data_IF_019246415751
#
_entry.id   IF_019246415751
#
_cell.length_a   1.000
_cell.length_b   1.000
_cell.length_c   1.000
_cell.angle_alpha   90.00
_cell.angle_beta   90.00
_cell.angle_gamma   90.00
#
_symmetry.space_group_name_H-M   'P 1'
#
loop_
_entity.id
_entity.type
_entity.pdbx_description
1 polymer ?
#
# COMPACT_ATOMS: atom_id res chain seq x y z
N UNK A 1 -11.51 -15.01 -7.02
CA UNK A 1 -10.24 -15.03 -6.98
C UNK A 1 -9.85 -13.99 -5.77
N UNK A 2 -9.09 -14.41 -4.62
CA UNK A 2 -9.05 -13.87 -3.12
C UNK A 2 -8.44 -12.55 -3.55
N UNK A 3 -8.65 -11.47 -3.37
CA UNK A 3 -8.58 -10.37 -3.78
C UNK A 3 -7.26 -10.03 -2.25
N UNK A 4 -6.12 -9.85 -2.77
CA UNK A 4 -5.19 -9.62 -1.57
C UNK A 4 -4.61 -8.40 -1.36
N UNK A 5 -5.25 -7.71 0.22
CA UNK A 5 -4.85 -6.23 0.77
C UNK A 5 -4.06 -6.45 1.23
N UNK A 6 -2.80 -5.71 0.79
CA UNK A 6 -1.95 -5.32 1.15
C UNK A 6 -1.92 -4.05 2.38
N UNK A 7 -1.50 -4.04 2.98
CA UNK A 7 -1.75 -2.99 4.35
C UNK A 7 -0.57 -1.90 4.24
N UNK A 8 -0.32 -0.39 4.00
CA UNK A 8 0.98 0.01 3.74
C UNK A 8 0.33 1.35 4.73
N UNK A 9 1.61 1.86 5.66
CA UNK A 9 1.06 2.87 6.63
C UNK A 9 -0.25 3.08 7.22
N UNK A 10 -1.52 2.06 7.18
CA UNK A 10 -2.51 2.07 7.44
C UNK A 10 -3.55 2.41 6.02
N UNK A 11 -2.84 2.66 4.91
CA UNK A 11 -3.84 3.03 3.95
C UNK A 11 -3.47 1.67 3.15
N UNK A 12 -5.01 0.88 2.76
CA UNK A 12 -4.87 -0.24 1.93
C UNK A 12 -4.98 0.15 0.49
N UNK A 13 -3.55 -0.91 0.04
CA UNK A 13 -3.77 -0.76 -1.88
C UNK A 13 -4.14 -1.95 -2.38
N UNK A 14 -4.69 -1.41 -3.44
CA UNK A 14 -5.28 -2.69 -4.36
C UNK A 14 -4.75 -2.77 -5.67
N UNK A 15 -4.34 -3.90 -6.03
CA UNK A 15 -3.75 -4.09 -7.09
C UNK A 15 -5.02 -4.07 -8.35
N UNK A 16 -4.54 -3.23 -9.50
CA UNK A 16 -5.05 -3.05 -10.89
C UNK A 16 -4.59 -4.17 -11.53
N UNK A 17 -3.81 -4.37 -11.65
CA UNK A 17 -3.33 -5.47 -12.44
C UNK A 17 -2.27 -7.19 -11.97
N UNK A 18 -1.99 -7.57 -12.16
CA UNK A 18 -1.43 -9.27 -12.04
C UNK A 18 0.22 -8.55 -10.78
N UNK A 19 0.05 -9.16 -10.22
CA UNK A 19 1.93 -9.13 -9.19
C UNK A 19 3.36 -8.86 -10.04
N UNK A 20 2.83 -9.76 -11.38
CA UNK A 20 4.27 -10.35 -12.26
C UNK A 20 4.45 -8.75 -13.02
N UNK A 21 3.22 -8.00 -13.02
CA UNK A 21 3.22 -6.31 -14.01
C UNK A 21 3.79 -5.96 -13.08
N UNK A 22 3.26 -6.13 -11.66
CA UNK A 22 4.11 -4.62 -10.55
C UNK A 22 5.59 -5.25 -10.37
N UNK A 23 5.83 -6.13 -10.24
CA UNK A 23 7.35 -6.63 -10.00
C UNK A 23 8.02 -6.59 -11.40
N UNK A 24 7.75 -6.39 -12.30
CA UNK A 24 8.33 -6.12 -13.82
C UNK A 24 8.36 -4.79 -13.88
N UNK A 25 7.75 -3.94 -13.47
CA UNK A 25 7.68 -2.49 -13.33
C UNK A 25 8.72 -1.87 -12.04
N UNK A 26 8.73 -2.61 -10.86
CA UNK A 26 9.18 -2.01 -9.73
C UNK A 26 10.81 -2.66 -10.64
N UNK A 27 11.13 -3.33 -10.98
CA UNK A 27 12.65 -3.79 -11.34
C UNK A 27 13.31 -3.34 -12.46
N UNK A 28 12.35 -2.45 -13.56
CA UNK A 28 12.63 -1.23 -14.00
C UNK A 28 12.77 0.12 -13.52
N UNK A 29 12.26 0.31 -12.31
CA UNK A 29 12.79 1.94 -11.86
C UNK A 29 13.87 1.77 -11.77
N UNK A 30 14.12 3.54 -11.75
CA UNK A 30 15.47 3.70 -11.57
C UNK A 30 15.82 3.67 -10.15
N UNK A 31 17.10 3.36 -9.52
CA UNK A 31 17.55 3.11 -8.14
C UNK A 31 17.11 3.78 -7.46
N UNK A 32 17.32 5.20 -7.34
CA UNK A 32 16.88 6.27 -7.14
C UNK A 32 15.80 6.11 -6.01
N UNK A 33 14.68 5.75 -7.01
CA UNK A 33 13.35 5.72 -6.84
C UNK A 33 13.08 4.28 -6.34
N UNK A 34 13.79 3.50 -6.10
CA UNK A 34 13.77 2.17 -5.32
C UNK A 34 14.27 2.36 -4.09
N UNK A 35 15.20 3.25 -3.28
CA UNK A 35 15.31 3.57 -1.87
C UNK A 35 14.30 3.71 -1.32
N UNK A 36 12.87 3.91 -1.28
CA UNK A 36 12.06 3.82 -0.49
C UNK A 36 10.61 3.45 -1.04
N UNK A 37 10.27 2.81 -0.08
CA UNK A 37 8.77 1.86 -0.36
C UNK A 37 7.61 2.96 -0.66
N UNK A 38 8.05 3.87 -0.46
CA UNK A 38 6.83 5.62 -0.65
C UNK A 38 7.27 6.18 -1.70
N UNK A 39 8.64 6.01 -2.30
CA UNK A 39 9.08 6.37 -3.83
C UNK A 39 8.26 5.20 -4.91
N UNK A 40 8.32 4.05 -4.97
CA UNK A 40 7.67 2.69 -5.29
C UNK A 40 6.30 2.99 -5.30
N UNK A 41 5.36 3.20 -4.16
CA UNK A 41 4.35 3.48 -3.84
C UNK A 41 3.68 4.45 -4.92
N UNK A 42 4.43 5.29 -4.75
CA UNK A 42 3.72 6.63 -5.41
C UNK A 42 4.12 6.49 -6.50
N UNK A 43 5.43 6.08 -7.69
CA UNK A 43 5.29 5.74 -9.02
C UNK A 43 4.45 4.61 -9.65
N UNK A 44 4.20 3.26 -8.49
CA UNK A 44 2.90 2.59 -8.47
C UNK A 44 1.90 3.27 -8.93
N UNK A 45 1.25 4.26 -8.09
CA UNK A 45 0.06 4.85 -8.54
C UNK A 45 0.37 5.83 -9.51
N UNK A 46 0.90 6.41 -9.41
CA UNK A 46 1.10 7.25 -11.23
C UNK A 46 1.28 6.26 -12.72
N UNK A 47 1.72 5.49 -12.31
CA UNK A 47 1.64 4.41 -13.61
C UNK A 47 0.12 3.59 -13.55
N UNK A 48 -1.16 4.02 -12.32
CA UNK A 48 -1.91 3.06 -12.47
C UNK A 48 -2.62 1.85 -12.16
N UNK A 49 -1.08 1.65 -11.92
CA UNK A 49 -0.65 -0.39 -11.54
C UNK A 49 -1.31 -0.83 -10.27
N UNK A 50 -1.31 0.49 -9.39
CA UNK A 50 -1.67 -0.15 -8.23
C UNK A 50 -2.59 1.48 -7.48
N UNK A 51 -4.14 1.57 -6.72
CA UNK A 51 -4.73 2.10 -6.31
C UNK A 51 -4.69 2.60 -4.75
N UNK A 52 -4.18 3.12 -4.49
CA UNK A 52 -4.50 3.88 -2.99
C UNK A 52 -6.34 3.49 -2.38
N UNK A 53 -6.89 2.94 -1.90
CA UNK A 53 -8.22 3.14 -1.23
C UNK A 53 -7.62 3.82 -0.19
N UNK A 54 -7.61 5.64 -0.80
CA UNK A 54 -8.08 6.23 0.13
C UNK A 54 -9.63 6.07 1.16
N UNK A 55 -9.63 5.45 2.45
CA UNK A 55 -10.08 5.09 3.22
C UNK A 55 -10.81 7.05 4.03
N UNK A 56 -12.04 7.73 3.85
CA UNK A 56 -12.42 8.50 4.74
C UNK A 56 -12.94 7.16 5.91
N UNK A 57 -12.00 6.57 6.50
CA UNK A 57 -12.15 5.88 7.58
C UNK A 57 -10.91 6.06 8.08
N UNK A 58 -10.27 7.10 8.47
CA UNK A 58 -9.50 7.54 9.37
C UNK A 58 -10.36 7.29 10.94
N UNK A 59 -9.62 5.87 11.08
CA UNK A 59 -10.23 4.63 12.23
C UNK A 59 -9.40 3.57 12.27
N UNK A 60 -8.28 3.75 11.93
CA UNK A 60 -7.18 3.01 13.25
C UNK A 60 -7.37 4.24 14.22
N UNK A 61 -8.70 4.63 15.24
CA UNK A 61 -8.16 4.61 16.31
C UNK A 61 -7.70 3.48 16.94
N UNK A 62 -6.47 3.89 17.41
CA UNK A 62 -6.54 2.39 18.27
C UNK A 62 -6.71 2.36 19.44
N UNK A 63 -7.97 1.57 19.29
CA UNK A 63 -9.13 0.83 20.22
C UNK A 63 -8.55 -0.14 20.48
N UNK A 64 -7.07 -0.29 21.24
CA UNK A 64 -6.10 -1.32 22.07
C UNK A 64 -5.73 -0.81 22.95
N UNK A 65 -6.90 0.33 23.98
CA UNK A 65 -6.66 0.77 25.73
C UNK A 65 -7.53 0.61 25.99
N UNK A 66 -8.40 -0.33 26.19
CA UNK A 66 -9.25 -0.27 27.58
C UNK A 66 -9.34 -2.05 27.13
N UNK A 67 -8.45 -2.37 28.00
CA UNK A 67 -8.80 -2.72 29.97
C UNK A 67 -7.26 -3.42 30.25
N UNK A 68 -6.85 -3.11 31.59
CA UNK A 68 -7.22 -3.38 32.86
C UNK A 68 -5.99 -2.81 34.25
N UNK A 69 -6.67 -1.59 34.79
CA UNK A 69 -5.91 -1.45 36.03
C UNK A 69 -6.94 -1.47 36.93
N UNK A 70 -7.66 -2.76 37.27
CA UNK A 70 -7.91 -3.37 38.42
C UNK A 70 -7.08 -2.64 39.83
#
# INVERSE_FOLDING_TARGET
MPERVLKFGGAKIRNMVPPVKINRFVQNLPEDRKDSLFEIATELRQAGLIKLLEGRDQSTIDRDTVDDQL
#
